data_IF_793715003789
#
_entry.id   IF_793715003789
#
_cell.length_a   1.000
_cell.length_b   1.000
_cell.length_c   1.000
_cell.angle_alpha   90.00
_cell.angle_beta   90.00
_cell.angle_gamma   90.00
#
_symmetry.space_group_name_H-M   'P 1'
#
loop_
_entity.id
_entity.type
_entity.pdbx_description
1 polymer ?
#
# COMPACT_ATOMS: atom_id res chain seq x y z
N UNK A 1 -51.08 11.50 24.60
CA UNK A 1 -50.39 11.77 23.06
C UNK A 1 -49.49 11.51 22.45
N UNK A 2 -49.49 10.81 21.26
CA UNK A 2 -50.71 9.77 20.74
C UNK A 2 -50.74 10.86 19.13
N UNK A 3 -49.40 9.81 18.19
CA UNK A 3 -49.95 9.67 16.68
C UNK A 3 -49.20 8.43 15.96
N UNK A 4 -49.84 8.00 15.21
CA UNK A 4 -49.65 6.42 14.70
C UNK A 4 -49.15 7.00 13.81
N UNK A 5 -48.35 6.13 12.92
CA UNK A 5 -48.00 6.09 11.41
C UNK A 5 -48.87 4.79 10.67
N UNK A 6 -49.42 4.99 10.10
CA UNK A 6 -49.47 4.05 9.04
C UNK A 6 -49.20 3.97 7.66
N UNK A 7 -48.96 2.32 7.28
CA UNK A 7 -48.17 2.39 5.91
C UNK A 7 -47.97 1.12 5.35
N UNK A 8 -48.73 -0.17 5.26
CA UNK A 8 -48.62 -1.52 4.62
C UNK A 8 -48.71 -1.61 3.39
N UNK A 9 -48.29 -3.19 2.96
CA UNK A 9 -48.13 -2.99 1.32
C UNK A 9 -48.95 -3.06 0.41
N UNK A 10 -48.71 -2.62 -0.93
CA UNK A 10 -49.52 -3.08 -1.84
C UNK A 10 -48.86 -3.50 -3.32
N UNK A 11 -49.23 -4.93 -3.11
CA UNK A 11 -49.07 -5.54 -4.30
C UNK A 11 -49.54 -5.12 -5.78
N UNK A 12 -48.90 -5.40 -6.54
CA UNK A 12 -49.56 -5.21 -8.22
C UNK A 12 -48.54 -5.81 -8.59
N UNK A 13 -49.11 -6.75 -9.61
CA UNK A 13 -48.91 -7.77 -10.73
C UNK A 13 -48.16 -6.79 -12.39
N UNK A 14 -47.69 -7.75 -13.28
CA UNK A 14 -47.21 -7.34 -14.72
C UNK A 14 -47.85 -6.98 -15.26
N UNK A 15 -47.15 -5.85 -16.09
CA UNK A 15 -47.49 -5.08 -17.50
C UNK A 15 -46.28 -5.86 -18.26
N UNK A 16 -46.86 -6.30 -19.80
CA UNK A 16 -46.34 -6.48 -20.78
C UNK A 16 -46.30 -5.73 -22.18
N UNK A 17 -44.72 -6.09 -22.20
CA UNK A 17 -44.01 -5.53 -23.65
C UNK A 17 -44.88 -4.64 -24.73
N UNK A 18 -43.99 -3.67 -24.73
CA UNK A 18 -44.27 -3.00 -25.93
C UNK A 18 -42.65 -2.32 -26.46
N UNK A 19 -42.15 -2.96 -27.84
CA UNK A 19 -40.61 -2.07 -28.00
C UNK A 19 -41.19 -0.75 -28.87
N UNK A 20 -40.69 0.07 -28.81
CA UNK A 20 -40.38 1.11 -29.67
C UNK A 20 -39.20 1.55 -30.42
N UNK A 21 -39.47 2.29 -31.59
CA UNK A 21 -38.94 2.21 -32.74
C UNK A 21 -37.17 3.20 -32.53
N UNK A 22 -36.48 2.34 -33.47
CA UNK A 22 -34.96 2.89 -33.91
C UNK A 22 -35.00 4.53 -34.32
N UNK A 23 -33.52 5.36 -33.38
CA UNK A 23 -34.08 6.41 -33.80
C UNK A 23 -32.27 6.89 -33.69
N UNK A 24 -31.28 6.86 -35.08
CA UNK A 24 -30.42 7.22 -34.64
C UNK A 24 -29.54 8.82 -34.08
N UNK A 25 -28.74 8.99 -33.24
CA UNK A 25 -28.94 10.15 -32.80
C UNK A 25 -27.28 10.08 -32.24
N UNK A 26 -25.90 10.02 -32.86
CA UNK A 26 -25.08 9.79 -32.06
C UNK A 26 -24.54 10.60 -31.12
N UNK A 27 -24.64 9.83 -29.86
CA UNK A 27 -24.02 10.55 -28.50
C UNK A 27 -22.37 10.17 -28.46
N UNK A 28 -22.15 11.26 -28.80
CA UNK A 28 -20.12 11.27 -28.74
C UNK A 28 -19.94 10.29 -27.02
N UNK A 29 -18.96 8.85 -27.53
CA UNK A 29 -18.54 8.16 -27.16
C UNK A 29 -17.70 8.79 -25.63
N UNK A 30 -17.87 8.71 -24.66
CA UNK A 30 -16.84 9.04 -23.10
C UNK A 30 -15.33 8.27 -23.58
N UNK A 31 -14.26 8.68 -23.47
CA UNK A 31 -13.13 7.75 -23.75
C UNK A 31 -13.64 6.90 -22.71
N UNK A 32 -13.31 5.11 -23.68
CA UNK A 32 -13.19 4.40 -23.00
C UNK A 32 -12.04 4.41 -21.57
N UNK A 33 -12.19 3.60 -21.21
CA UNK A 33 -11.21 3.59 -19.80
C UNK A 33 -9.91 2.75 -20.18
N UNK A 34 -10.33 1.90 -21.61
CA UNK A 34 -9.25 1.23 -21.99
C UNK A 34 -7.84 1.42 -22.20
N UNK A 35 -7.31 2.73 -22.69
CA UNK A 35 -6.43 3.46 -23.39
C UNK A 35 -5.37 3.94 -22.69
N UNK A 36 -4.34 2.45 -21.61
CA UNK A 36 -3.31 3.24 -20.79
C UNK A 36 -2.39 2.40 -22.07
N UNK A 37 -0.98 3.36 -23.09
CA UNK A 37 -0.41 2.55 -23.58
C UNK A 37 0.06 1.10 -23.49
N UNK A 38 0.11 -0.13 -24.26
CA UNK A 38 0.38 -1.06 -23.67
C UNK A 38 1.98 -1.39 -23.95
N UNK A 39 2.65 -0.25 -23.60
CA UNK A 39 4.02 -1.11 -22.78
C UNK A 39 3.73 -1.38 -21.69
N UNK A 40 3.25 -2.41 -21.02
CA UNK A 40 3.55 -3.06 -20.02
C UNK A 40 4.98 -2.81 -19.28
N UNK A 41 5.49 -2.76 -18.04
CA UNK A 41 6.51 -2.66 -17.54
C UNK A 41 7.02 -3.81 -17.10
N UNK A 42 8.00 -4.24 -17.21
CA UNK A 42 8.68 -5.52 -17.39
C UNK A 42 8.07 -6.20 -15.74
N UNK A 43 7.93 -7.26 -15.93
CA UNK A 43 7.07 -7.68 -14.72
C UNK A 43 8.01 -7.54 -13.15
N UNK A 44 6.75 -6.36 -12.79
CA UNK A 44 6.91 -5.45 -11.65
C UNK A 44 7.74 -5.97 -10.21
N UNK A 45 7.88 -7.29 -10.33
CA UNK A 45 8.12 -7.98 -9.11
C UNK A 45 9.56 -8.55 -8.98
N UNK A 46 10.06 -8.69 -10.23
CA UNK A 46 11.25 -9.29 -10.51
C UNK A 46 12.24 -8.10 -10.63
N UNK A 47 13.59 -8.35 -9.35
CA UNK A 47 14.06 -7.00 -9.15
C UNK A 47 15.49 -7.18 -10.17
N UNK A 48 15.64 -8.16 -10.62
CA UNK A 48 16.71 -8.34 -11.90
C UNK A 48 15.86 -7.53 -13.37
N UNK A 49 14.24 -7.35 -13.36
CA UNK A 49 14.25 -7.18 -14.76
C UNK A 49 14.22 -5.15 -14.07
N UNK A 50 13.78 -4.81 -12.59
CA UNK A 50 13.81 -3.62 -12.55
C UNK A 50 15.64 -2.96 -12.53
N UNK A 51 16.24 -3.65 -12.22
CA UNK A 51 17.98 -3.04 -12.47
C UNK A 51 18.12 -2.93 -13.84
N UNK A 52 17.83 -3.80 -14.87
CA UNK A 52 17.92 -3.82 -16.21
C UNK A 52 17.37 -2.65 -16.93
N UNK A 53 15.92 -2.54 -16.38
CA UNK A 53 15.07 -0.74 -16.61
C UNK A 53 15.62 0.10 -15.94
N UNK A 54 16.45 0.46 -15.18
CA UNK A 54 17.27 1.12 -14.76
C UNK A 54 18.66 1.24 -15.15
N UNK A 55 19.18 0.11 -15.91
CA UNK A 55 20.38 -0.06 -16.87
C UNK A 55 21.53 -0.20 -15.85
N UNK A 56 20.94 -0.79 -14.60
CA UNK A 56 21.94 -1.76 -13.56
C UNK A 56 22.16 -2.93 -13.15
N UNK A 57 23.22 -3.29 -13.13
CA UNK A 57 23.41 -4.68 -12.77
C UNK A 57 22.93 -4.91 -11.18
N UNK A 58 22.22 -6.21 -11.21
CA UNK A 58 21.44 -6.71 -10.30
C UNK A 58 22.66 -7.45 -9.43
N UNK A 59 22.56 -7.16 -7.88
CA UNK A 59 23.62 -7.45 -6.77
C UNK A 59 23.64 -7.92 -5.91
N UNK A 60 24.36 -8.57 -4.94
CA UNK A 60 23.78 -8.55 -3.56
C UNK A 60 25.07 -8.67 -2.61
N UNK A 61 25.12 -8.67 -1.57
CA UNK A 61 26.15 -8.26 -0.79
C UNK A 61 27.53 -9.28 -0.33
N UNK A 62 26.99 -10.71 -1.02
CA UNK A 62 27.59 -11.88 -0.93
C UNK A 62 28.96 -12.21 -2.02
N UNK A 63 28.85 -10.68 -2.69
CA UNK A 63 29.66 -10.64 -3.65
C UNK A 63 30.85 -9.76 -3.19
N UNK A 64 32.01 -9.85 -3.77
CA UNK A 64 33.38 -9.46 -3.47
C UNK A 64 33.24 -7.63 -3.82
N UNK A 65 33.10 -7.31 -2.52
CA UNK A 65 32.92 -5.73 -1.69
C UNK A 65 34.02 -5.11 -1.36
N UNK A 66 34.02 -3.74 -1.32
CA UNK A 66 34.52 -2.85 -0.29
C UNK A 66 34.06 -2.88 1.68
N UNK A 67 35.07 -3.17 1.92
CA UNK A 67 34.81 -3.22 3.39
C UNK A 67 34.85 -1.75 4.67
N UNK A 68 34.28 -1.69 4.88
CA UNK A 68 34.44 -0.23 6.20
C UNK A 68 34.95 -0.77 7.67
N UNK A 69 35.98 -0.71 7.73
CA UNK A 69 36.81 -0.95 9.41
C UNK A 69 37.18 0.56 9.94
N UNK A 70 36.32 0.02 11.15
CA UNK A 70 36.66 1.16 11.97
C UNK A 70 37.51 1.71 12.82
N UNK A 71 38.19 3.05 12.98
CA UNK A 71 39.37 3.02 13.48
C UNK A 71 38.91 4.68 14.80
N UNK A 72 38.15 4.20 15.01
CA UNK A 72 37.90 5.04 15.65
C UNK A 72 36.34 5.62 15.86
N UNK A 73 35.77 6.52 17.07
CA UNK A 73 33.82 7.05 17.03
C UNK A 73 33.45 7.14 15.54
N UNK A 74 34.67 8.18 14.56
CA UNK A 74 34.08 8.69 13.73
C UNK A 74 34.65 8.41 12.63
N UNK A 75 36.24 7.66 13.06
CA UNK A 75 37.24 7.17 11.91
C UNK A 75 36.72 5.70 11.04
N UNK A 76 36.94 6.12 9.96
CA UNK A 76 37.11 5.15 9.32
C UNK A 76 38.26 4.55 8.46
N UNK A 77 38.43 4.00 7.81
CA UNK A 77 38.83 2.79 6.19
C UNK A 77 38.58 2.15 5.69
N UNK A 78 38.43 2.68 4.22
CA UNK A 78 37.78 1.37 3.67
C UNK A 78 38.72 0.74 3.30
N UNK A 79 38.48 -1.12 2.94
CA UNK A 79 39.28 -1.85 2.33
C UNK A 79 38.63 -2.40 1.03
N UNK A 80 39.82 -2.93 0.22
CA UNK A 80 39.01 -3.33 -0.87
C UNK A 80 38.87 -4.98 -0.23
N UNK A 81 38.59 -5.96 -1.57
CA UNK A 81 37.92 -7.15 -1.33
C UNK A 81 39.48 -8.15 -0.80
N UNK A 82 40.68 -7.39 -0.97
CA UNK A 82 41.93 -8.06 -0.61
C UNK A 82 42.47 -7.59 0.78
N UNK A 83 41.90 -6.74 1.00
CA UNK A 83 41.83 -5.86 2.81
C UNK A 83 42.90 -5.09 2.98
N UNK A 84 43.72 -4.53 1.77
CA UNK A 84 44.23 -3.99 1.37
C UNK A 84 43.58 -2.01 1.38
N UNK A 85 43.99 -1.22 1.84
CA UNK A 85 43.54 0.15 2.08
C UNK A 85 42.96 0.74 0.82
N UNK A 86 42.01 1.04 0.49
CA UNK A 86 41.43 1.55 -0.83
C UNK A 86 41.74 3.24 -1.25
N UNK A 87 42.68 3.08 -1.61
CA UNK A 87 43.57 4.98 -1.83
C UNK A 87 43.06 5.30 -3.35
N UNK A 88 42.18 4.62 -4.26
CA UNK A 88 41.53 5.25 -5.11
C UNK A 88 40.70 6.13 -5.32
N UNK A 89 41.20 7.65 -5.61
CA UNK A 89 40.19 8.55 -5.46
C UNK A 89 38.93 8.88 -5.67
N UNK A 90 38.42 8.16 -6.71
CA UNK A 90 37.52 7.75 -7.51
C UNK A 90 36.25 7.29 -6.39
N UNK A 91 36.77 5.87 -6.48
CA UNK A 91 36.41 5.65 -5.20
C UNK A 91 35.99 6.05 -3.86
N UNK A 92 36.93 6.52 -3.21
CA UNK A 92 36.89 6.65 -1.80
C UNK A 92 35.76 8.26 -2.09
N UNK A 93 35.85 9.02 -2.85
CA UNK A 93 34.76 9.66 -3.08
C UNK A 93 33.57 9.41 -3.60
N UNK A 94 33.39 8.63 -4.02
CA UNK A 94 32.45 7.74 -4.52
C UNK A 94 31.45 7.11 -2.87
N UNK A 95 32.09 6.35 -2.33
CA UNK A 95 31.92 5.60 -1.14
C UNK A 95 31.77 6.90 0.01
N UNK A 96 32.46 8.04 -0.18
CA UNK A 96 31.74 9.44 0.72
C UNK A 96 30.81 9.65 0.91
N UNK A 97 29.77 9.71 -0.50
CA UNK A 97 28.80 9.99 -1.16
C UNK A 97 27.95 9.27 -1.06
N UNK A 98 28.30 7.91 -0.74
CA UNK A 98 26.63 6.87 0.05
C UNK A 98 26.20 7.23 1.10
N UNK A 99 27.19 8.10 1.81
CA UNK A 99 26.57 8.62 3.21
C UNK A 99 26.32 7.54 4.00
N UNK A 100 27.17 6.73 4.40
CA UNK A 100 26.47 5.27 5.38
C UNK A 100 26.64 5.91 6.65
N UNK A 101 26.05 5.84 7.56
CA UNK A 101 26.21 6.16 8.99
C UNK A 101 27.00 5.78 9.48
N UNK A 102 27.56 6.44 10.87
CA UNK A 102 28.79 6.42 11.12
C UNK A 102 28.49 4.82 12.12
N UNK A 103 27.18 4.79 12.89
CA UNK A 103 27.08 3.61 13.86
C UNK A 103 26.43 2.22 13.16
N UNK A 104 27.05 2.45 12.16
CA UNK A 104 26.49 0.98 11.13
C UNK A 104 27.46 0.13 11.13
N UNK A 105 27.50 -1.10 11.68
CA UNK A 105 28.90 -2.25 11.38
C UNK A 105 28.39 -3.15 10.19
N UNK A 106 28.97 -4.04 9.60
CA UNK A 106 29.38 -5.22 8.88
C UNK A 106 28.89 -4.59 7.17
N UNK A 107 29.73 -3.29 7.35
CA UNK A 107 29.15 -2.99 6.11
C UNK A 107 29.86 -3.26 4.83
N UNK A 108 28.91 -3.81 3.76
CA UNK A 108 29.59 -4.45 2.48
C UNK A 108 29.59 -2.91 1.75
N UNK A 109 30.22 -2.84 1.01
CA UNK A 109 29.88 -1.70 -0.47
C UNK A 109 30.24 -2.30 -1.81
N UNK A 110 29.49 -1.93 -2.63
CA UNK A 110 29.81 -2.46 -4.64
C UNK A 110 30.99 -1.90 -4.58
N UNK A 111 32.34 -2.75 -5.28
CA UNK A 111 33.11 -2.17 -6.29
C UNK A 111 32.98 -1.17 -6.78
N UNK A 112 31.56 -1.62 -8.34
CA UNK A 112 31.22 -0.94 -9.21
C UNK A 112 30.40 0.50 -8.94
N UNK A 113 29.64 1.35 -9.41
CA UNK A 113 28.79 2.52 -9.25
C UNK A 113 27.48 2.09 -10.01
N UNK A 114 27.76 0.89 -11.12
CA UNK A 114 26.78 0.59 -11.55
C UNK A 114 25.46 -0.65 -10.85
N UNK A 115 25.79 -0.96 -9.93
CA UNK A 115 25.33 -2.36 -8.74
C UNK A 115 23.88 -1.29 -8.59
N UNK A 116 22.54 -2.10 -8.88
CA UNK A 116 21.27 -1.15 -8.03
C UNK A 116 21.12 -1.65 -6.72
N UNK A 117 22.39 -2.20 -6.01
CA UNK A 117 22.51 -2.01 -4.16
C UNK A 117 23.85 -1.49 -4.33
N UNK A 118 24.18 -0.46 -3.64
CA UNK A 118 25.40 0.16 -3.75
C UNK A 118 26.22 -0.07 -2.77
N UNK A 119 25.21 -0.72 -1.12
CA UNK A 119 26.00 -0.78 0.30
C UNK A 119 24.58 -1.31 1.27
N UNK A 120 25.17 -2.57 1.94
CA UNK A 120 24.31 -2.71 3.05
C UNK A 120 25.36 -2.72 4.40
N UNK A 121 24.39 -2.62 5.32
CA UNK A 121 25.16 -2.91 6.70
C UNK A 121 24.39 -2.81 7.92
N UNK A 122 24.79 -2.95 9.42
CA UNK A 122 23.56 -3.21 9.85
C UNK A 122 24.15 -1.53 11.33
N UNK A 123 22.23 -1.78 11.51
CA UNK A 123 22.36 -0.59 12.51
C UNK A 123 22.40 -1.09 13.96
N UNK A 124 22.56 0.08 14.87
CA UNK A 124 22.79 -0.01 16.41
C UNK A 124 21.82 -1.05 17.10
N UNK A 125 21.20 -1.69 16.00
CA UNK A 125 20.03 -2.77 16.80
C UNK A 125 20.27 -4.25 15.86
N UNK A 126 21.50 -4.07 15.51
CA UNK A 126 21.58 -5.18 14.32
C UNK A 126 20.82 -5.59 12.99
N UNK A 127 20.04 -4.57 12.81
CA UNK A 127 18.84 -4.43 12.22
C UNK A 127 20.16 -4.30 10.39
N UNK A 128 19.89 -5.25 9.50
CA UNK A 128 20.56 -5.11 7.45
C UNK A 128 19.64 -3.61 7.40
N UNK A 129 20.73 -2.80 6.68
CA UNK A 129 20.13 -1.69 5.96
C UNK A 129 20.58 -1.61 4.59
N UNK A 130 20.29 -0.97 3.78
CA UNK A 130 20.31 -1.22 2.50
C UNK A 130 20.42 0.16 2.27
N UNK A 131 21.64 0.83 0.87
CA UNK A 131 21.30 1.75 0.05
C UNK A 131 21.56 1.02 -1.23
N UNK A 132 20.13 1.69 -1.75
CA UNK A 132 20.51 1.34 -3.37
C UNK A 132 20.95 2.59 -4.05
N UNK A 133 20.91 2.33 -5.40
CA UNK A 133 21.03 3.02 -6.41
C UNK A 133 19.97 4.45 -6.79
N UNK A 134 20.58 5.24 -7.10
CA UNK A 134 19.77 6.53 -7.60
C UNK A 134 18.45 5.94 -8.19
N UNK A 135 18.93 6.04 -9.75
CA UNK A 135 17.83 5.29 -10.31
C UNK A 135 16.98 4.42 -10.30
N UNK A 136 17.86 3.12 -9.50
CA UNK A 136 16.93 2.21 -8.96
C UNK A 136 15.88 2.93 -8.27
N UNK A 137 15.93 3.88 -7.04
CA UNK A 137 14.80 4.13 -6.69
C UNK A 137 13.33 4.77 -7.54
N UNK A 138 14.14 5.34 -8.70
CA UNK A 138 13.55 6.06 -9.43
C UNK A 138 12.47 4.83 -10.62
N UNK A 139 13.08 4.04 -10.84
CA UNK A 139 12.54 2.94 -11.80
C UNK A 139 11.70 2.33 -10.51
N UNK A 140 11.61 2.02 -9.73
CA UNK A 140 10.82 1.13 -8.63
C UNK A 140 9.85 1.81 -7.77
N UNK A 141 10.07 3.70 -8.28
CA UNK A 141 9.49 4.57 -7.07
C UNK A 141 7.68 4.76 -8.53
N UNK A 142 8.27 4.27 -9.96
CA UNK A 142 7.69 4.93 -11.29
C UNK A 142 6.55 3.81 -11.20
N UNK A 143 7.29 2.40 -10.85
CA UNK A 143 6.50 1.24 -11.09
C UNK A 143 5.63 0.99 -9.88
N UNK A 144 5.87 1.23 -8.57
CA UNK A 144 5.25 1.09 -7.27
C UNK A 144 4.27 2.12 -8.28
N UNK A 145 3.90 3.54 -8.34
CA UNK A 145 2.58 4.57 -8.73
C UNK A 145 1.88 3.88 -9.93
N UNK A 146 2.03 2.91 -11.11
CA UNK A 146 1.48 2.50 -11.89
C UNK A 146 0.52 1.20 -11.37
N UNK A 147 1.18 0.38 -10.34
CA UNK A 147 0.79 -0.41 -9.60
C UNK A 147 -0.43 0.25 -9.16
N UNK A 148 -0.34 1.30 -8.07
CA UNK A 148 -0.95 1.82 -7.52
C UNK A 148 -2.39 2.28 -8.53
N UNK A 149 -2.62 2.35 -9.66
CA UNK A 149 -3.66 2.65 -10.77
C UNK A 149 -4.09 1.16 -11.18
N UNK A 150 -3.82 0.26 -11.28
CA UNK A 150 -4.04 -1.24 -11.48
C UNK A 150 -4.42 -1.52 -10.37
N UNK A 151 -4.40 -1.43 -9.01
CA UNK A 151 -4.84 -1.81 -7.55
C UNK A 151 -6.20 -0.95 -7.65
N UNK A 152 -6.22 0.41 -7.98
CA UNK A 152 -7.42 0.76 -7.60
C UNK A 152 -8.40 0.08 -8.84
N UNK A 153 -8.45 -0.54 -10.35
CA UNK A 153 -9.15 -0.83 -11.30
C UNK A 153 -9.60 -2.01 -10.77
N UNK A 154 -8.42 -2.84 -9.81
CA UNK A 154 -9.44 -4.27 -9.31
C UNK A 154 -9.76 -4.44 -8.00
N UNK A 155 -9.86 -3.15 -7.45
CA UNK A 155 -10.16 -3.17 -6.28
C UNK A 155 -11.58 -3.31 -6.08
N UNK A 156 -12.70 -3.24 -6.59
CA UNK A 156 -14.22 -3.11 -7.05
C UNK A 156 -14.35 -4.90 -6.89
N UNK A 157 -13.34 -5.76 -7.41
CA UNK A 157 -13.08 -7.15 -8.01
C UNK A 157 -13.22 -7.38 -6.56
N UNK A 158 -11.98 -6.81 -5.92
CA UNK A 158 -11.11 -8.14 -4.40
C UNK A 158 -12.56 -7.40 -3.58
N UNK A 159 -13.39 -6.47 -3.28
CA UNK A 159 -14.27 -6.16 -2.49
C UNK A 159 -15.54 -7.36 -2.82
N UNK A 160 -15.48 -7.38 -3.81
CA UNK A 160 -17.08 -7.71 -4.68
C UNK A 160 -16.62 -9.95 -4.13
N UNK A 161 -15.30 -10.48 -4.35
CA UNK A 161 -14.95 -11.53 -3.92
C UNK A 161 -14.33 -11.58 -2.41
N UNK A 162 -14.13 -10.58 -1.28
CA UNK A 162 -14.19 -10.73 -0.04
C UNK A 162 -15.61 -11.00 -0.08
N UNK A 163 -16.41 -10.20 -0.14
CA UNK A 163 -17.71 -10.09 0.47
C UNK A 163 -18.53 -11.18 0.13
N UNK A 164 -18.33 -11.99 -0.94
CA UNK A 164 -18.59 -13.35 -0.96
C UNK A 164 -18.10 -14.35 -0.06
N UNK A 165 -16.85 -14.56 -0.30
CA UNK A 165 -15.94 -15.45 0.67
C UNK A 165 -16.18 -15.28 2.09
N UNK A 166 -16.58 -14.20 2.58
CA UNK A 166 -17.18 -13.87 4.07
C UNK A 166 -18.16 -14.57 4.34
N UNK A 167 -19.38 -14.56 3.61
CA UNK A 167 -20.60 -15.24 3.14
C UNK A 167 -20.51 -17.13 3.98
N UNK A 168 -18.97 -17.48 3.26
CA UNK A 168 -18.73 -19.09 3.27
C UNK A 168 -19.43 -19.58 5.09
N UNK A 169 -19.75 -20.90 4.85
CA UNK A 169 -20.13 -21.28 6.08
C UNK A 169 -18.44 -21.98 6.86
N UNK A 170 -18.72 -21.69 8.11
CA UNK A 170 -17.50 -22.76 9.24
C UNK A 170 -16.36 -21.74 9.12
N UNK A 171 -15.18 -22.12 8.64
CA UNK A 171 -13.93 -21.16 8.96
C UNK A 171 -12.90 -21.81 7.82
N UNK A 172 -13.09 -22.29 6.96
CA UNK A 172 -12.73 -22.53 5.39
C UNK A 172 -11.49 -21.15 5.09
N UNK A 173 -10.44 -21.64 4.70
CA UNK A 173 -9.34 -20.71 4.41
C UNK A 173 -9.45 -19.11 4.32
N UNK A 174 -10.31 -19.67 2.80
CA UNK A 174 -10.54 -18.54 1.86
C UNK A 174 -11.94 -17.31 3.05
N UNK A 175 -12.60 -17.59 3.62
CA UNK A 175 -13.41 -16.91 4.75
C UNK A 175 -12.42 -15.89 5.37
N UNK A 176 -11.30 -16.84 6.16
CA UNK A 176 -10.23 -16.06 6.91
C UNK A 176 -9.22 -15.65 6.28
N UNK A 177 -9.39 -15.25 5.19
CA UNK A 177 -8.22 -14.43 4.19
C UNK A 177 -9.15 -12.99 3.80
N UNK A 178 -10.72 -13.49 3.33
CA UNK A 178 -11.57 -12.36 3.40
C UNK A 178 -12.01 -11.83 4.70
N UNK A 179 -11.33 -12.08 5.71
CA UNK A 179 -12.18 -11.42 6.73
C UNK A 179 -10.22 -10.52 6.97
N UNK A 180 -9.33 -11.36 6.84
CA UNK A 180 -7.71 -10.61 6.91
C UNK A 180 -8.31 -9.13 6.10
N UNK A 181 -8.37 -9.58 4.95
CA UNK A 181 -8.48 -8.63 3.79
C UNK A 181 -9.35 -7.24 4.32
N UNK A 182 -10.71 -7.62 4.35
CA UNK A 182 -11.50 -6.59 4.91
C UNK A 182 -10.86 -5.76 6.18
N UNK A 183 -10.23 -6.21 7.03
CA UNK A 183 -9.11 -6.15 8.60
C UNK A 183 -8.37 -5.09 7.53
N UNK A 184 -6.96 -5.18 6.64
CA UNK A 184 -6.30 -4.49 5.81
C UNK A 184 -7.01 -3.07 5.75
N UNK A 185 -7.92 -3.35 4.60
CA UNK A 185 -8.98 -2.22 4.18
C UNK A 185 -9.49 -1.20 5.33
N UNK A 186 -10.34 -1.87 6.26
CA UNK A 186 -11.08 -1.00 7.24
C UNK A 186 -9.66 -0.42 8.35
N UNK A 187 -9.02 -1.36 8.70
CA UNK A 187 -7.88 -0.70 9.37
C UNK A 187 -6.40 -0.11 9.16
N UNK A 188 -6.11 -0.16 8.00
CA UNK A 188 -4.83 -0.25 7.27
C UNK A 188 -3.82 -0.60 8.08
N UNK A 189 -4.24 -2.07 9.28
CA UNK A 189 -3.01 -2.61 9.75
C UNK A 189 -1.99 -3.15 8.72
N UNK A 190 -1.12 -3.70 8.83
CA UNK A 190 -0.02 -4.11 8.49
C UNK A 190 -0.27 -5.72 8.41
N UNK A 191 -0.08 -6.61 7.34
CA UNK A 191 -0.60 -8.00 7.33
C UNK A 191 0.15 -8.48 8.10
N UNK A 192 1.32 -8.70 8.52
CA UNK A 192 2.59 -9.14 9.60
C UNK A 192 3.81 -9.90 9.24
N UNK A 193 4.66 -10.16 9.76
CA UNK A 193 6.03 -11.04 9.33
C UNK A 193 6.28 -11.78 10.52
N UNK A 194 6.41 -13.05 10.52
CA UNK A 194 6.71 -14.14 12.17
C UNK A 194 7.98 -13.73 12.61
N UNK A 195 9.19 -13.85 11.54
CA UNK A 195 10.38 -13.52 11.63
C UNK A 195 10.36 -12.23 12.37
N UNK A 196 9.77 -11.24 12.16
CA UNK A 196 9.80 -10.05 12.78
C UNK A 196 8.90 -9.52 14.19
N UNK A 197 7.94 -10.51 14.01
CA UNK A 197 6.61 -10.56 15.43
C UNK A 197 7.70 -11.26 16.26
N UNK A 198 8.77 -12.56 16.38
CA UNK A 198 9.44 -13.09 17.41
C UNK A 198 10.95 -12.27 17.47
N UNK A 199 11.24 -11.52 16.45
CA UNK A 199 12.74 -10.53 17.14
C UNK A 199 11.54 -9.21 18.04
N UNK A 200 10.90 -8.71 17.53
CA UNK A 200 10.54 -7.47 17.73
C UNK A 200 9.16 -7.09 18.84
N UNK A 201 8.85 -8.10 18.91
CA UNK A 201 7.74 -8.69 19.62
C UNK A 201 6.53 -7.42 18.87
N UNK A 202 6.56 -7.76 17.92
CA UNK A 202 5.58 -6.39 16.91
C UNK A 202 4.76 -6.97 15.84
N UNK A 203 3.88 -6.84 16.27
CA UNK A 203 2.39 -7.77 15.26
C UNK A 203 2.10 -6.73 14.29
N UNK A 204 1.47 -7.73 13.49
CA UNK A 204 0.47 -7.29 12.40
C UNK A 204 -0.78 -8.44 12.24
N UNK A 205 -1.46 -8.35 11.39
CA UNK A 205 -2.91 -9.45 11.41
C UNK A 205 -2.86 -10.91 11.31
N UNK A 206 -1.74 -11.43 10.38
CA UNK A 206 -0.81 -13.00 10.55
C UNK A 206 -0.42 -13.57 11.65
N UNK A 207 -0.04 -12.06 12.40
CA UNK A 207 0.87 -12.55 13.49
C UNK A 207 0.00 -12.19 15.27
N UNK A 208 -1.12 -11.81 14.67
CA UNK A 208 -1.87 -11.26 15.88
C UNK A 208 -2.08 -12.21 16.37
N UNK A 209 -2.07 -11.90 18.10
CA UNK A 209 -2.32 -12.93 18.93
C UNK A 209 -4.06 -13.05 19.71
N UNK A 210 -4.69 -14.23 20.24
CA UNK A 210 -5.93 -13.83 20.72
C UNK A 210 -6.24 -12.67 21.40
N UNK A 211 -4.87 -12.57 22.52
CA UNK A 211 -4.86 -11.28 23.57
C UNK A 211 -5.37 -9.87 23.29
N UNK A 212 -4.65 -10.01 21.48
CA UNK A 212 -4.51 -8.77 21.36
C UNK A 212 -6.05 -8.03 20.96
N UNK A 213 -7.38 -8.60 20.84
CA UNK A 213 -8.44 -8.68 20.17
C UNK A 213 -9.86 -8.99 20.94
N UNK A 214 -10.14 -7.92 21.46
CA UNK A 214 -11.64 -7.93 22.19
C UNK A 214 -12.98 -7.77 21.47
N UNK A 215 -13.77 -8.63 21.43
CA UNK A 215 -15.36 -8.77 20.77
C UNK A 215 -16.54 -8.67 21.42
N UNK A 216 -17.12 -7.62 21.32
CA UNK A 216 -18.23 -7.27 22.08
C UNK A 216 -19.70 -7.35 21.21
N UNK A 217 -20.25 -7.62 20.64
CA UNK A 217 -21.09 -7.57 20.23
C UNK A 217 -20.54 -8.01 18.97
N UNK A 218 -21.13 -6.82 17.86
CA UNK A 218 -20.63 -6.62 16.67
C UNK A 218 -19.09 -5.75 16.62
N UNK A 219 -18.83 -5.12 17.74
CA UNK A 219 -17.74 -4.31 18.06
C UNK A 219 -16.23 -5.42 18.80
N UNK A 220 -15.24 -4.42 17.17
CA UNK A 220 -13.68 -5.46 17.59
C UNK A 220 -12.88 -4.42 18.25
N UNK A 221 -12.28 -4.51 18.89
CA UNK A 221 -10.95 -3.61 19.60
C UNK A 221 -10.20 -4.31 19.99
N UNK A 222 -8.84 -3.58 18.77
CA UNK A 222 -7.89 -4.33 18.73
C UNK A 222 -6.73 -3.26 19.38
N UNK A 223 -5.61 -3.70 20.24
CA UNK A 223 -4.85 -3.43 21.41
C UNK A 223 -3.39 -4.09 20.88
N UNK A 224 -2.59 -3.81 20.39
CA UNK A 224 -1.49 -4.62 20.35
C UNK A 224 -0.19 -3.40 19.77
N UNK A 225 1.03 -4.05 19.91
CA UNK A 225 2.52 -3.43 19.65
C UNK A 225 2.72 -3.74 18.54
N UNK A 226 2.53 -2.72 17.52
CA UNK A 226 3.23 -2.51 16.00
C UNK A 226 4.31 -2.20 15.61
N UNK A 227 4.66 -2.19 14.12
CA UNK A 227 6.20 -1.84 13.89
C UNK A 227 6.48 -0.75 14.31
N UNK A 228 8.12 -0.63 14.73
CA UNK A 228 8.70 0.04 15.61
C UNK A 228 8.34 0.39 17.00
N UNK A 229 7.75 -0.75 17.52
CA UNK A 229 6.87 -0.62 18.91
C UNK A 229 5.44 0.27 19.68
N UNK A 230 5.51 0.81 18.00
CA UNK A 230 4.35 1.83 18.33
C UNK A 230 2.93 0.75 18.39
N UNK A 231 2.10 1.39 19.41
CA UNK A 231 0.97 0.56 20.33
C UNK A 231 -0.22 1.24 19.13
N UNK A 232 -1.08 0.07 19.20
CA UNK A 232 -2.21 0.53 18.17
C UNK A 232 -3.19 0.20 18.92
N UNK A 233 -4.57 1.01 19.04
CA UNK A 233 -5.67 1.13 19.65
C UNK A 233 -6.65 0.85 18.42
N UNK A 234 -7.64 0.35 18.22
CA UNK A 234 -8.10 0.50 17.08
C UNK A 234 -10.00 -0.43 16.95
N UNK A 235 -10.58 0.50 16.99
CA UNK A 235 -11.83 0.18 17.07
C UNK A 235 -13.00 -0.06 15.82
N UNK A 236 -13.27 -1.26 15.74
CA UNK A 236 -14.15 -1.48 13.89
C UNK A 236 -15.48 -1.77 14.59
N UNK A 237 -16.61 -1.30 13.91
CA UNK A 237 -17.83 -2.39 13.87
C UNK A 237 -18.08 -3.15 12.63
N UNK A 238 -18.18 -4.30 12.93
CA UNK A 238 -18.43 -5.29 11.90
C UNK A 238 -19.22 -6.34 12.66
N UNK A 239 -20.46 -6.58 12.24
CA UNK A 239 -21.08 -7.92 12.73
C UNK A 239 -20.23 -9.52 12.18
N UNK A 240 -20.13 -9.54 10.82
CA UNK A 240 -19.55 -10.51 10.44
C UNK A 240 -17.94 -10.67 10.66
N UNK A 241 -17.56 -10.03 10.77
CA UNK A 241 -15.81 -9.86 10.83
C UNK A 241 -15.87 -10.12 12.76
N UNK A 242 -16.55 -9.54 13.90
CA UNK A 242 -16.71 -9.97 15.27
C UNK A 242 -17.29 -11.62 15.32
N UNK A 243 -18.17 -12.44 14.40
CA UNK A 243 -18.50 -13.17 14.20
C UNK A 243 -16.56 -14.52 14.08
N UNK A 244 -16.69 -14.73 12.71
CA UNK A 244 -15.39 -15.22 12.11
C UNK A 244 -14.03 -14.64 13.55
N UNK A 245 -13.96 -13.60 14.18
CA UNK A 245 -12.92 -13.33 14.56
C UNK A 245 -13.08 -14.42 16.34
N UNK A 246 -14.13 -13.74 16.57
CA UNK A 246 -15.05 -14.99 17.77
C UNK A 246 -14.50 -16.10 17.83
N UNK A 247 -14.94 -16.94 16.61
CA UNK A 247 -14.71 -18.57 16.15
C UNK A 247 -13.32 -18.71 16.26
N UNK A 248 -12.68 -18.15 16.05
CA UNK A 248 -11.09 -17.71 15.41
C UNK A 248 -10.91 -17.83 17.01
N UNK A 249 -11.18 -16.66 18.11
CA UNK A 249 -10.40 -16.85 18.93
C UNK A 249 -11.29 -18.55 19.94
N UNK A 250 -12.55 -19.37 19.30
CA UNK A 250 -12.56 -20.21 20.54
C UNK A 250 -11.37 -21.48 19.77
N UNK A 251 -10.75 -21.42 18.85
CA UNK A 251 -9.31 -22.64 18.69
C UNK A 251 -8.48 -22.44 20.14
N UNK A 252 -7.99 -23.42 19.73
CA UNK A 252 -6.71 -23.13 21.28
C UNK A 252 -5.38 -23.02 20.89
N UNK A 253 -5.40 -22.23 19.82
CA UNK A 253 -3.98 -21.47 18.98
C UNK A 253 -3.38 -20.43 19.93
N UNK A 254 -2.15 -20.05 19.58
CA UNK A 254 -1.93 -18.78 19.96
C UNK A 254 -2.79 -17.15 19.13
N UNK A 255 -2.14 -18.22 17.58
CA UNK A 255 -2.26 -16.45 16.73
C UNK A 255 -3.70 -16.56 16.95
N UNK A 256 -4.35 -15.62 16.48
CA UNK A 256 -5.91 -14.91 16.22
C UNK A 256 -6.24 -15.61 15.34
N UNK A 257 -5.69 -15.69 13.88
CA UNK A 257 -6.27 -16.21 12.67
C UNK A 257 -5.62 -18.00 11.96
N UNK A 258 -6.45 -18.48 12.29
CA UNK A 258 -6.60 -20.08 11.70
C UNK A 258 -7.78 -20.67 10.86
N UNK A 259 -7.32 -20.90 9.62
CA UNK A 259 -8.79 -21.42 9.23
C UNK A 259 -8.66 -23.52 9.70
N UNK A 260 -9.83 -23.93 9.44
CA UNK A 260 -9.81 -25.50 9.42
C UNK A 260 -9.85 -26.28 8.26
N UNK A 261 -9.03 -27.03 8.20
CA UNK A 261 -8.88 -27.83 7.10
C UNK A 261 -9.78 -28.89 7.02
N UNK A 262 -9.53 -29.58 5.83
CA UNK A 262 -10.91 -30.67 5.59
C UNK A 262 -10.22 -32.06 6.07
N UNK A 263 -9.32 -32.05 7.12
CA UNK A 263 -9.33 -33.10 7.97
C UNK A 263 -9.40 -32.36 9.91
N UNK A 264 -10.18 -31.41 9.89
CA UNK A 264 -10.75 -30.85 11.35
C UNK A 264 -9.52 -30.26 11.67
N UNK A 265 -8.24 -29.96 11.52
CA UNK A 265 -7.00 -29.27 12.16
C UNK A 265 -7.09 -27.67 11.93
N UNK A 266 -6.84 -26.89 12.59
CA UNK A 266 -6.58 -25.46 12.76
C UNK A 266 -5.18 -25.70 12.03
N UNK A 267 -5.11 -24.61 11.33
CA UNK A 267 -3.57 -23.99 10.49
C UNK A 267 -3.83 -22.83 9.88
N UNK A 268 -2.23 -22.07 10.85
CA UNK A 268 -2.17 -20.40 10.78
C UNK A 268 -2.32 -20.08 9.49
N UNK A 269 -2.86 -18.69 9.44
CA UNK A 269 -2.56 -17.50 8.19
C UNK A 269 -1.10 -17.40 8.07
N UNK A 270 -0.57 -17.72 7.35
CA UNK A 270 0.95 -16.14 6.65
C UNK A 270 0.44 -15.03 6.08
N UNK A 271 1.67 -14.16 5.91
CA UNK A 271 1.68 -13.24 5.06
C UNK A 271 1.47 -13.91 3.66
N UNK A 272 2.30 -14.40 2.98
CA UNK A 272 2.27 -15.51 1.78
C UNK A 272 1.24 -15.95 0.97
N UNK A 273 -0.34 -16.64 2.10
CA UNK A 273 -1.48 -16.73 1.86
C UNK A 273 -1.89 -15.41 1.38
N UNK A 274 -1.95 -14.34 2.15
CA UNK A 274 -2.87 -13.14 2.04
C UNK A 274 -2.34 -12.59 0.80
N UNK A 275 -1.22 -12.69 0.38
CA UNK A 275 -0.58 -12.33 -0.89
C UNK A 275 -1.24 -13.07 -2.16
N UNK A 276 -1.05 -14.22 -1.89
CA UNK A 276 -1.40 -15.15 -2.71
C UNK A 276 -2.94 -15.40 -3.02
N UNK A 277 -3.84 -14.99 -2.35
CA UNK A 277 -5.51 -14.94 -2.27
C UNK A 277 -5.54 -13.45 -2.88
N UNK A 278 -4.67 -12.49 -2.78
CA UNK A 278 -5.18 -11.34 -3.28
C UNK A 278 -4.51 -11.31 -4.89
N UNK A 279 -3.94 -12.22 -5.28
CA UNK A 279 -3.46 -12.21 -6.69
C UNK A 279 -4.25 -12.96 -7.23
N UNK A 280 -4.94 -14.31 -6.46
CA UNK A 280 -6.22 -14.54 -7.56
C UNK A 280 -7.07 -14.21 -7.80
N UNK A 281 -7.54 -13.38 -6.23
CA UNK A 281 -9.08 -12.77 -6.85
C UNK A 281 -8.97 -11.73 -7.83
N UNK A 282 -7.68 -10.77 -7.47
CA UNK A 282 -7.56 -9.70 -8.48
C UNK A 282 -6.81 -10.14 -9.57
N UNK A 283 -6.91 -11.41 -10.25
CA UNK A 283 -5.93 -11.39 -11.45
C UNK A 283 -4.88 -10.65 -11.66
N UNK A 284 -4.14 -10.07 -10.76
CA UNK A 284 -2.91 -9.17 -11.38
C UNK A 284 -1.69 -9.41 -10.19
N UNK A 285 -0.43 -8.27 -9.61
CA UNK A 285 -0.05 -9.06 -8.87
C UNK A 285 -0.02 -7.53 -7.60
N UNK A 286 -0.71 -8.19 -7.39
CA UNK A 286 -1.02 -7.24 -5.85
C UNK A 286 -0.95 -7.50 -4.64
N UNK A 287 -0.93 -6.84 -3.69
CA UNK A 287 -0.57 -7.05 -2.32
C UNK A 287 -0.98 -6.32 -1.16
N UNK A 288 -0.70 -6.71 -0.14
CA UNK A 288 -1.34 -6.17 1.20
C UNK A 288 -0.73 -4.87 1.48
N UNK A 289 0.27 -4.75 0.84
CA UNK A 289 0.83 -3.24 1.09
C UNK A 289 0.24 -2.13 0.09
N UNK A 290 -0.31 -2.35 -1.02
CA UNK A 290 -1.06 -1.67 -1.94
C UNK A 290 -2.49 -0.76 -1.60
N UNK A 291 -3.41 -1.94 -0.04
CA UNK A 291 -4.06 -0.64 0.36
C UNK A 291 -3.47 -0.26 1.19
N UNK A 292 -2.79 0.37 1.43
CA UNK A 292 -2.00 1.45 2.50
C UNK A 292 -1.27 2.17 1.69
N UNK A 293 -0.70 2.09 0.39
CA UNK A 293 -0.59 3.44 -0.64
C UNK A 293 -1.71 3.75 -0.95
N UNK A 294 -2.64 2.50 -1.18
CA UNK A 294 -4.22 3.30 -2.06
C UNK A 294 -4.69 4.02 -0.72
N UNK A 295 -5.10 3.71 0.02
CA UNK A 295 -5.83 4.75 0.97
C UNK A 295 -4.90 5.89 1.85
N UNK A 296 -3.33 5.91 2.06
CA UNK A 296 -2.46 6.99 2.07
C UNK A 296 -2.57 8.26 0.98
N UNK A 297 -2.82 7.73 -0.33
CA UNK A 297 -2.81 8.62 -1.47
C UNK A 297 -4.71 9.52 -1.44
N UNK A 298 -5.59 8.55 -1.09
CA UNK A 298 -7.14 8.94 -1.18
C UNK A 298 -7.01 9.62 0.07
N UNK A 299 -6.52 9.27 1.18
CA UNK A 299 -6.73 10.37 2.43
C UNK A 299 -5.75 11.74 2.16
N UNK A 300 -4.66 11.78 1.67
CA UNK A 300 -4.05 12.68 1.68
C UNK A 300 -4.58 13.76 0.84
N UNK A 301 -5.21 13.27 -0.80
CA UNK A 301 -6.00 14.28 -1.87
C UNK A 301 -6.76 14.65 -1.02
N UNK A 302 -7.99 14.08 -0.51
CA UNK A 302 -8.87 14.05 0.40
C UNK A 302 -8.81 15.57 1.41
N UNK A 303 -7.25 15.65 2.28
CA UNK A 303 -7.29 16.49 3.19
C UNK A 303 -6.70 17.58 2.14
N UNK A 304 -6.00 17.64 1.54
CA UNK A 304 -5.27 18.73 0.57
C UNK A 304 -6.72 19.50 0.45
N UNK A 305 -7.91 18.69 -0.34
CA UNK A 305 -9.35 19.41 -1.16
C UNK A 305 -9.61 19.85 -0.15
N UNK A 306 -10.21 19.54 0.99
CA UNK A 306 -10.88 20.45 2.35
C UNK A 306 -10.34 21.76 2.68
N UNK A 307 -8.88 21.97 2.55
CA UNK A 307 -8.68 22.55 2.62
C UNK A 307 -9.19 24.20 2.02
N UNK A 308 -8.62 25.29 2.58
CA UNK A 308 -9.23 26.53 2.14
C UNK A 308 -8.02 26.91 0.56
N UNK A 309 -8.10 27.66 -0.31
CA UNK A 309 -7.04 27.91 -0.95
C UNK A 309 -6.10 29.03 -0.82
N UNK A 310 -5.27 28.27 -0.88
CA UNK A 310 -3.61 29.22 -0.34
C UNK A 310 -3.42 30.32 -0.79
N UNK A 311 -3.17 31.46 -0.45
CA UNK A 311 -2.49 32.65 -0.80
C UNK A 311 -1.39 32.70 -1.16
N UNK A 312 -0.15 31.39 -0.55
CA UNK A 312 1.20 31.36 -0.82
C UNK A 312 1.59 30.23 -0.86
N UNK A 313 2.56 30.14 -1.33
CA UNK A 313 3.53 28.52 -1.59
C UNK A 313 4.17 28.08 -0.05
N UNK A 314 4.62 29.23 0.68
CA UNK A 314 4.51 29.01 2.37
C UNK A 314 3.51 28.47 2.76
N UNK A 315 2.18 28.91 2.44
CA UNK A 315 1.33 28.10 3.66
C UNK A 315 0.64 26.82 2.59
N UNK A 316 0.85 26.57 1.21
CA UNK A 316 0.70 25.76 0.65
C UNK A 316 1.45 24.55 1.04
N UNK A 317 2.62 24.43 1.45
CA UNK A 317 3.94 23.59 2.22
C UNK A 317 3.33 23.52 3.55
N UNK A 318 3.04 24.74 4.08
CA UNK A 318 2.58 23.98 5.67
C UNK A 318 1.13 22.94 5.30
N UNK A 319 0.38 23.54 4.57
CA UNK A 319 -1.23 22.46 4.43
C UNK A 319 -0.41 21.01 4.03
N UNK A 320 0.04 20.68 2.98
CA UNK A 320 1.00 19.74 3.02
C UNK A 320 1.34 19.08 4.15
N UNK A 321 2.10 19.75 4.93
CA UNK A 321 2.80 19.13 6.11
C UNK A 321 1.86 18.48 6.93
N UNK A 322 0.23 19.06 7.18
CA UNK A 322 -0.58 18.90 7.94
C UNK A 322 -1.36 17.60 7.59
N UNK A 323 -1.62 17.43 6.19
CA UNK A 323 -2.37 16.44 5.29
C UNK A 323 -1.23 15.36 5.37
N UNK A 324 0.20 15.32 5.62
CA UNK A 324 0.92 14.23 5.57
C UNK A 324 0.89 13.58 6.77
N UNK A 325 1.25 14.37 7.96
CA UNK A 325 1.22 14.36 9.20
C UNK A 325 -0.27 13.98 9.86
N UNK A 326 -1.68 13.90 9.86
CA UNK A 326 -3.03 13.49 9.36
C UNK A 326 -3.05 11.99 9.18
N UNK A 327 -2.03 12.06 7.50
CA UNK A 327 -2.07 10.38 7.27
C UNK A 327 -1.29 9.74 7.96
N UNK A 328 0.11 10.18 8.10
CA UNK A 328 0.77 9.58 8.75
C UNK A 328 0.62 8.93 9.99
N UNK A 329 0.01 9.34 11.03
CA UNK A 329 -0.91 8.95 12.16
C UNK A 329 -2.01 7.93 11.72
N UNK A 330 -2.88 8.17 11.14
CA UNK A 330 -3.43 7.03 10.49
C UNK A 330 -3.13 5.85 10.14
N UNK A 331 -1.84 6.10 9.45
CA UNK A 331 -1.20 4.65 8.86
C UNK A 331 -0.13 3.99 10.09
N UNK A 332 -0.17 4.80 11.18
CA UNK A 332 0.89 4.32 12.35
C UNK A 332 2.46 4.59 11.71
N UNK A 333 2.90 5.25 10.81
CA UNK A 333 3.59 5.94 10.22
C UNK A 333 4.77 6.76 10.55
N UNK A 334 6.25 6.98 10.33
CA UNK A 334 6.84 8.84 10.25
C UNK A 334 5.69 9.40 9.27
N UNK A 335 5.97 10.80 9.33
CA UNK A 335 5.46 11.39 8.32
C UNK A 335 6.32 11.42 7.30
N UNK A 336 7.57 11.68 7.48
CA UNK A 336 8.37 11.06 6.37
C UNK A 336 8.36 10.06 5.38
N UNK A 337 8.46 8.74 6.00
CA UNK A 337 8.35 7.74 5.45
C UNK A 337 6.56 7.93 4.82
N UNK A 338 5.22 8.30 5.57
CA UNK A 338 4.22 8.45 4.59
C UNK A 338 4.44 8.82 3.54
N UNK A 339 5.04 9.93 3.41
CA UNK A 339 4.72 11.26 2.23
C UNK A 339 5.92 10.66 1.16
N UNK A 340 7.31 9.97 1.77
CA UNK A 340 7.77 9.06 0.19
C UNK A 340 7.47 7.67 -0.04
N UNK A 341 7.01 6.72 0.52
CA UNK A 341 6.50 5.25 0.43
C UNK A 341 4.80 5.64 0.11
N UNK A 342 4.29 5.66 1.03
CA UNK A 342 2.11 6.11 0.31
C UNK A 342 1.82 7.02 -0.55
N UNK A 343 2.29 7.79 -0.19
CA UNK A 343 1.31 9.16 -1.05
C UNK A 343 1.79 9.62 -2.20
N UNK A 344 1.01 8.89 -3.39
CA UNK A 344 1.68 9.98 -4.73
C UNK A 344 1.72 11.01 -4.81
N UNK A 345 2.93 11.03 -5.33
CA UNK A 345 4.03 12.70 -5.34
C UNK A 345 2.79 13.97 -6.20
N UNK A 346 2.51 13.11 -7.47
CA UNK A 346 1.66 14.14 -8.25
C UNK A 346 0.09 14.14 -7.67
N UNK A 347 0.14 14.38 -6.11
CA UNK A 347 -0.90 14.71 -5.24
C UNK A 347 -0.26 16.29 -4.76
N UNK A 348 0.53 16.13 -4.04
CA UNK A 348 1.37 17.41 -4.24
C UNK A 348 1.54 18.07 -4.82
N UNK A 349 2.11 18.10 -6.14
CA UNK A 349 2.92 18.76 -7.29
C UNK A 349 1.38 19.23 -7.59
N UNK A 350 0.05 18.79 -7.64
CA UNK A 350 -1.37 19.18 -7.89
C UNK A 350 -1.80 19.93 -7.42
N UNK A 351 -1.57 19.90 -5.71
CA UNK A 351 -2.30 20.79 -5.02
C UNK A 351 -1.18 21.70 -4.93
N UNK A 352 0.12 22.42 -5.29
CA UNK A 352 0.67 23.36 -5.29
C UNK A 352 0.37 23.98 -7.06
N UNK A 353 0.33 23.41 -7.82
CA UNK A 353 -0.32 23.75 -8.81
C UNK A 353 -1.78 23.90 -9.31
N UNK A 354 -2.40 24.15 -8.38
CA UNK A 354 -3.60 24.39 -8.19
C UNK A 354 -4.77 23.37 -8.80
N UNK A 355 -4.20 22.44 -9.80
CA UNK A 355 -4.63 21.50 -10.42
C UNK A 355 -5.87 20.32 -9.54
N UNK A 356 -5.41 20.15 -8.15
CA UNK A 356 -5.65 18.74 -7.86
C UNK A 356 -7.14 19.24 -7.54
N UNK A 357 -7.56 20.62 -6.86
CA UNK A 357 -8.69 20.55 -6.30
C UNK A 357 -9.94 20.76 -7.10
N UNK A 358 -9.74 21.02 -8.49
CA UNK A 358 -10.30 21.74 -9.63
C UNK A 358 -10.51 20.32 -10.47
N UNK A 359 -9.72 19.24 -10.57
CA UNK A 359 -9.78 18.16 -11.35
C UNK A 359 -10.48 17.46 -10.32
N UNK A 360 -10.47 17.00 -9.05
CA UNK A 360 -11.40 16.70 -8.07
C UNK A 360 -12.73 16.72 -8.30
N UNK A 361 -12.57 18.52 -8.18
CA UNK A 361 -13.98 18.51 -8.22
C UNK A 361 -14.97 18.06 -9.83
N UNK A 362 -14.55 18.47 -10.95
CA UNK A 362 -15.13 17.93 -11.78
C UNK A 362 -15.16 16.74 -12.20
N UNK A 363 -14.70 15.71 -11.26
CA UNK A 363 -14.99 14.07 -11.52
C UNK A 363 -15.58 13.93 -10.74
N UNK A 364 -16.02 14.25 -9.39
CA UNK A 364 -16.89 14.43 -8.78
C UNK A 364 -18.60 14.46 -9.42
N UNK A 365 -18.65 15.78 -10.17
CA UNK A 365 -19.85 16.12 -10.50
C UNK A 365 -20.48 15.21 -11.75
N UNK A 366 -19.00 14.63 -12.64
CA UNK A 366 -19.03 13.68 -13.60
C UNK A 366 -19.72 12.23 -12.99
N UNK A 367 -19.51 11.96 -12.04
CA UNK A 367 -19.55 10.45 -11.08
C UNK A 367 -20.74 10.21 -10.05
N UNK A 368 -21.60 11.29 -10.18
CA UNK A 368 -23.49 11.58 -9.84
C UNK A 368 -24.19 10.16 -10.60
N UNK A 369 -23.52 9.88 -11.45
CA UNK A 369 -23.96 9.63 -12.45
C UNK A 369 -23.57 7.73 -12.46
N UNK A 370 -22.89 7.74 -12.21
CA UNK A 370 -21.73 5.99 -12.10
C UNK A 370 -21.80 5.55 -10.46
N UNK A 371 -22.68 5.31 -10.14
CA UNK A 371 -22.87 4.06 -9.10
C UNK A 371 -22.24 2.54 -8.72
N UNK A 372 -21.81 1.83 -10.04
CA UNK A 372 -21.70 0.91 -10.43
C UNK A 372 -20.15 0.56 -10.31
N UNK A 373 -19.13 1.85 -10.01
CA UNK A 373 -17.76 1.15 -9.80
C UNK A 373 -17.21 0.20 -8.71
N UNK A 374 -17.77 0.33 -7.85
CA UNK A 374 -17.81 -0.61 -6.09
C UNK A 374 -15.85 0.61 -6.09
N UNK A 375 -16.01 1.33 -6.13
CA UNK A 375 -15.15 2.51 -5.76
C UNK A 375 -15.94 3.90 -5.03
N UNK A 376 -15.51 4.29 -3.63
CA UNK A 376 -16.11 5.40 -3.45
C UNK A 376 -15.97 6.45 -4.38
N UNK A 377 -16.76 7.59 -4.35
CA UNK A 377 -17.15 8.61 -5.73
C UNK A 377 -15.30 9.60 -5.34
N UNK A 378 -14.81 9.48 -3.65
CA UNK A 378 -13.61 10.01 -3.48
C UNK A 378 -12.71 9.19 -4.33
N UNK A 379 -12.63 8.10 -4.00
CA UNK A 379 -11.63 6.78 -4.89
C UNK A 379 -11.40 6.87 -6.28
N UNK A 380 -13.03 7.29 -7.34
CA UNK A 380 -13.13 7.42 -8.51
C UNK A 380 -12.43 8.67 -8.70
N UNK A 381 -12.77 9.74 -8.30
CA UNK A 381 -12.37 11.28 -8.58
C UNK A 381 -10.67 10.89 -8.67
N UNK A 382 -10.04 10.69 -7.10
CA UNK A 382 -8.67 10.46 -7.36
C UNK A 382 -7.95 9.39 -8.39
N UNK A 383 -8.37 8.72 -8.46
CA UNK A 383 -8.33 7.41 -9.62
C UNK A 383 -8.11 8.38 -11.62
N UNK A 384 -9.17 9.03 -11.44
CA UNK A 384 -9.58 9.69 -12.65
C UNK A 384 -8.12 10.77 -13.00
N UNK A 385 -7.94 11.62 -12.07
CA UNK A 385 -7.01 12.41 -11.96
C UNK A 385 -5.52 11.88 -11.78
N UNK A 386 -4.91 11.53 -11.03
CA UNK A 386 -3.85 10.53 -11.36
C UNK A 386 -3.49 10.05 -12.77
N UNK A 387 -4.61 9.60 -13.30
CA UNK A 387 -4.69 8.31 -14.46
C UNK A 387 -4.67 9.97 -15.81
N UNK A 388 -5.18 11.04 -15.56
CA UNK A 388 -4.74 12.04 -16.38
C UNK A 388 -3.46 13.01 -16.30
N UNK A 389 -3.08 12.64 -15.05
CA UNK A 389 -1.97 13.55 -14.71
C UNK A 389 -0.85 12.58 -15.31
N UNK A 390 -0.78 11.41 -15.13
CA UNK A 390 0.04 10.47 -15.21
C UNK A 390 0.38 10.66 -17.25
N UNK A 391 -0.96 10.54 -17.93
CA UNK A 391 -1.05 10.50 -19.64
C UNK A 391 -0.30 11.99 -19.62
N UNK A 392 -0.23 13.20 -19.17
CA UNK A 392 -0.17 14.37 -19.68
C UNK A 392 1.46 14.07 -19.35
N UNK A 393 2.33 13.66 -18.53
CA UNK A 393 3.62 13.59 -18.01
C UNK A 393 4.14 12.67 -19.02
N UNK A 394 3.87 12.03 -19.52
CA UNK A 394 4.29 11.03 -20.84
C UNK A 394 4.29 11.59 -21.42
N UNK A 395 3.12 12.60 -22.40
CA UNK A 395 2.98 13.32 -23.60
C UNK A 395 3.94 14.64 -23.69
N UNK A 396 5.19 15.18 -22.63
CA UNK A 396 6.21 16.17 -22.57
C UNK A 396 7.55 15.16 -22.55
N UNK A 397 8.26 15.67 -23.70
CA UNK A 397 9.67 15.01 -23.96
C UNK A 397 10.21 15.61 -23.02
N UNK A 398 11.37 14.83 -22.57
CA UNK A 398 12.40 15.54 -21.15
C UNK A 398 13.72 16.44 -22.24
#
# INVERSE_FOLDING_TARGET
HGASSPFGPNLAAPVRCGQPPNRAGGLAFAPSMDALPETSPPAEDDPRAIARAARLRYVHDRQPGFRRERLGERQFRILDHEGNELTDPDHVTRVRKLAIPPAYEDVWIRRHHNGHLQATGRDARGRKQYRYHAKWREVRDEGKYHRMLVFGRVLPRIRAQVEHDLALAGLPQRRVLAAIVRLLEGTLVRVGNEEYARENNSFGLTTMRRRHVQVKGARLTFDFRGKHGLQHHIDLSDRRLANIVRRCQELPEQHLFHYIREDGEPHPIASDDVNAYLQEIAGESVTAKDFRTWAATNLAALALSGLERFDSHARARKNIVAAVESVAKKLGNTPAICRKCYIHPAIFDGYLDGSLVEGLRVQADAMLSDTASGLSAEEVAVTAYLSRRLAEGARQPA
#
